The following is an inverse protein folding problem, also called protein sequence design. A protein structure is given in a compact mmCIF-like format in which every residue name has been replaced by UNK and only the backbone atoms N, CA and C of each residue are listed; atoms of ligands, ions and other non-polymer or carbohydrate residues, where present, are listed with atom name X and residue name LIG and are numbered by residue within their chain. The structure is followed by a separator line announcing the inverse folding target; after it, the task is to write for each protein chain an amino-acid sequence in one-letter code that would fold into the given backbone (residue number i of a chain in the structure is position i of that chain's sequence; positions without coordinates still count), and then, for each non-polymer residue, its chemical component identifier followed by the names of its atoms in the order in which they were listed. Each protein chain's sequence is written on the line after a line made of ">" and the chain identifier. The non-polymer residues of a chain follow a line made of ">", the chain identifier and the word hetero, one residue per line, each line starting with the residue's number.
data_IF_743295389199
#
_entry.id   IF_743295389199
#
_cell.length_a   1.000
_cell.length_b   1.000
_cell.length_c   1.000
_cell.angle_alpha   90.00
_cell.angle_beta   90.00
_cell.angle_gamma   90.00
#
_symmetry.space_group_name_H-M   'P 1'
#
loop_
_entity.id
_entity.type
_entity.pdbx_description
1 polymer ?
#
# COMPACT_ATOMS: atom_id res chain seq x y z
N UNK A 1 51.53 -26.10 42.82
CA UNK A 1 49.56 -25.51 42.85
C UNK A 1 49.57 -25.80 41.43
N UNK A 2 48.81 -26.01 40.88
CA UNK A 2 48.15 -26.79 39.69
C UNK A 2 46.73 -26.66 39.19
N UNK A 3 46.51 -25.49 38.87
CA UNK A 3 44.92 -25.00 38.31
C UNK A 3 44.71 -25.24 37.25
N UNK A 4 43.50 -26.25 37.83
CA UNK A 4 42.72 -27.04 36.62
C UNK A 4 41.72 -26.19 35.78
N UNK A 5 41.48 -25.55 35.17
CA UNK A 5 40.31 -24.98 34.46
C UNK A 5 39.34 -25.90 33.71
N UNK A 6 38.17 -26.06 34.71
CA UNK A 6 36.96 -26.55 34.23
C UNK A 6 36.63 -25.98 32.86
N UNK A 7 36.72 -25.92 31.76
CA UNK A 7 35.90 -25.74 30.67
C UNK A 7 34.21 -26.35 30.43
N UNK A 8 33.26 -25.73 30.99
CA UNK A 8 32.27 -26.51 30.98
C UNK A 8 31.63 -26.13 29.82
N UNK A 9 31.42 -26.93 28.92
CA UNK A 9 30.60 -27.23 26.99
C UNK A 9 29.00 -26.44 27.24
N UNK A 10 29.17 -25.23 26.61
CA UNK A 10 27.93 -24.71 27.05
C UNK A 10 27.10 -25.61 25.63
N UNK A 11 26.65 -26.35 26.03
CA UNK A 11 25.83 -26.76 24.59
C UNK A 11 24.55 -26.23 24.58
N UNK A 12 24.68 -25.29 23.64
CA UNK A 12 23.61 -24.42 22.94
C UNK A 12 22.87 -25.60 22.12
N UNK A 13 21.50 -25.99 22.59
CA UNK A 13 20.51 -26.68 22.12
C UNK A 13 19.83 -25.78 21.33
N UNK A 14 19.23 -25.05 20.05
CA UNK A 14 18.56 -24.63 19.31
C UNK A 14 18.34 -25.48 18.13
N UNK A 15 17.72 -26.18 17.86
CA UNK A 15 17.35 -26.81 17.04
C UNK A 15 15.96 -26.38 16.48
N UNK A 16 15.91 -25.05 16.67
CA UNK A 16 14.40 -24.27 15.69
C UNK A 16 14.70 -25.25 13.71
N UNK A 17 13.77 -26.25 13.97
CA UNK A 17 13.69 -26.44 12.62
C UNK A 17 12.98 -25.70 11.46
N UNK A 18 13.67 -24.99 11.28
CA UNK A 18 12.92 -23.60 10.11
C UNK A 18 12.62 -24.72 8.71
N UNK A 19 11.24 -24.85 8.59
CA UNK A 19 10.43 -25.83 7.74
C UNK A 19 10.86 -24.75 6.67
N UNK A 20 10.64 -25.48 5.31
CA UNK A 20 10.82 -24.43 4.03
C UNK A 20 10.03 -24.20 3.63
N UNK A 21 9.57 -22.82 3.32
CA UNK A 21 8.42 -21.99 2.52
C UNK A 21 7.71 -22.87 2.03
N UNK A 22 6.70 -22.84 1.94
CA UNK A 22 5.96 -23.27 0.52
C UNK A 22 5.62 -22.74 -0.78
N UNK A 23 6.42 -23.43 -1.95
CA UNK A 23 6.40 -22.92 -2.63
C UNK A 23 5.09 -23.49 -3.62
N UNK A 24 4.66 -21.84 -3.90
CA UNK A 24 3.15 -21.77 -4.84
C UNK A 24 2.76 -22.65 -5.54
N UNK A 25 3.92 -22.88 -6.68
CA UNK A 25 3.99 -24.02 -8.01
C UNK A 25 3.77 -25.25 -7.42
N UNK A 26 3.79 -25.44 -6.51
CA UNK A 26 3.50 -26.95 -6.18
C UNK A 26 2.50 -26.86 -5.67
N UNK A 27 1.46 -25.62 -5.63
CA UNK A 27 -0.15 -26.63 -5.39
C UNK A 27 -1.06 -26.20 -6.68
N UNK A 28 -2.27 -26.50 -6.70
CA UNK A 28 -3.21 -26.62 -7.96
C UNK A 28 -3.62 -25.14 -8.39
N UNK A 29 -2.88 -25.00 -9.69
CA UNK A 29 -3.48 -23.56 -10.49
C UNK A 29 -2.65 -22.36 -9.42
N UNK A 30 -1.25 -22.98 -8.87
CA UNK A 30 -0.86 -22.01 -8.34
C UNK A 30 -1.42 -21.42 -6.92
N UNK A 31 -2.17 -21.92 -6.83
CA UNK A 31 -3.40 -21.25 -5.16
C UNK A 31 -3.05 -21.74 -4.49
N UNK A 32 -3.36 -21.18 -3.46
CA UNK A 32 -3.21 -20.96 -1.58
C UNK A 32 -5.12 -21.37 -1.42
N UNK A 33 -5.27 -22.17 -1.25
CA UNK A 33 -7.22 -22.45 -0.97
C UNK A 33 -7.28 -23.06 -0.06
N UNK A 34 -6.58 -23.47 1.04
CA UNK A 34 -6.57 -23.52 2.46
C UNK A 34 -5.51 -22.82 3.48
N UNK A 35 -5.44 -23.80 4.71
CA UNK A 35 -4.44 -23.47 5.73
C UNK A 35 -2.92 -23.36 5.13
N UNK A 36 -2.41 -22.33 5.50
CA UNK A 36 -0.70 -22.87 5.40
C UNK A 36 -0.05 -22.08 6.72
N UNK A 37 0.78 -23.11 7.05
CA UNK A 37 1.45 -22.16 8.57
C UNK A 37 2.71 -22.21 8.22
N UNK A 38 3.18 -21.61 7.40
CA UNK A 38 4.55 -21.07 6.81
C UNK A 38 4.63 -20.19 6.07
N UNK A 39 6.07 -19.55 5.46
CA UNK A 39 5.75 -18.36 4.01
C UNK A 39 5.34 -19.36 3.06
N UNK A 40 4.61 -18.73 2.03
CA UNK A 40 4.93 -19.02 0.79
C UNK A 40 5.46 -18.30 -0.41
N UNK A 41 6.26 -18.61 -1.14
CA UNK A 41 7.03 -18.57 -2.14
C UNK A 41 6.98 -18.62 -3.78
N UNK A 42 6.45 -17.73 -4.47
CA UNK A 42 6.63 -17.63 -5.71
C UNK A 42 7.56 -17.39 -6.20
N UNK A 43 8.37 -18.33 -7.90
CA UNK A 43 9.50 -17.50 -8.73
C UNK A 43 9.03 -17.65 -9.75
N UNK A 44 8.71 -16.77 -10.36
CA UNK A 44 8.64 -16.75 -11.88
C UNK A 44 7.29 -17.17 -12.38
N UNK A 45 6.28 -16.90 -11.44
CA UNK A 45 4.82 -17.38 -11.83
C UNK A 45 3.60 -16.32 -11.12
N UNK A 46 2.77 -16.46 -11.43
CA UNK A 46 1.91 -15.55 -10.39
C UNK A 46 1.29 -16.61 -9.71
N UNK A 47 1.07 -16.10 -8.38
CA UNK A 47 0.64 -16.88 -6.92
C UNK A 47 -0.37 -16.09 -6.49
N UNK A 48 -1.60 -17.06 -6.15
CA UNK A 48 -2.75 -16.41 -6.02
C UNK A 48 -3.15 -17.05 -4.15
N UNK A 49 -3.36 -16.25 -3.35
CA UNK A 49 -4.16 -16.64 -2.16
C UNK A 49 -5.93 -16.82 -2.31
N UNK A 50 -6.41 -17.70 -2.42
CA UNK A 50 -8.01 -17.56 -3.06
C UNK A 50 -8.76 -17.22 -1.83
N UNK A 51 -10.23 -17.04 -1.97
CA UNK A 51 -10.81 -16.67 -0.97
C UNK A 51 -10.87 -17.14 0.30
N UNK A 52 -10.78 -18.51 0.28
CA UNK A 52 -10.81 -19.17 1.57
C UNK A 52 -9.42 -19.69 1.57
N UNK A 53 -8.43 -19.24 1.52
CA UNK A 53 -6.73 -19.50 1.03
C UNK A 53 -6.33 -18.57 2.66
N UNK A 54 -5.27 -19.22 3.26
CA UNK A 54 -4.88 -18.39 4.78
C UNK A 54 -3.22 -18.60 4.63
N UNK A 55 -2.67 -17.87 5.27
CA UNK A 55 -1.33 -17.77 5.26
C UNK A 55 -1.15 -17.44 6.74
N UNK A 56 -0.32 -18.31 7.62
CA UNK A 56 0.34 -17.96 8.92
C UNK A 56 1.65 -17.92 8.53
N UNK A 57 2.26 -16.76 7.87
CA UNK A 57 3.29 -16.90 7.61
C UNK A 57 3.15 -15.12 6.50
N UNK A 58 4.61 -15.50 5.43
CA UNK A 58 4.74 -14.10 4.73
C UNK A 58 4.29 -15.12 3.27
N UNK A 59 3.79 -13.83 2.18
CA UNK A 59 4.47 -14.36 1.15
C UNK A 59 5.05 -13.61 -0.27
N UNK A 60 5.59 -14.52 -0.81
CA UNK A 60 6.90 -13.63 -0.88
C UNK A 60 6.75 -14.29 -2.68
N UNK A 61 7.23 -12.95 -3.74
CA UNK A 61 7.00 -13.41 -5.14
C UNK A 61 8.35 -12.63 -5.69
N UNK A 62 9.05 -13.54 -6.37
CA UNK A 62 9.87 -13.28 -7.35
C UNK A 62 10.19 -13.37 -9.05
N UNK A 63 10.66 -12.67 -9.91
CA UNK A 63 11.11 -12.91 -11.25
C UNK A 63 9.75 -12.55 -11.80
N UNK A 64 9.31 -12.72 -13.33
CA UNK A 64 7.77 -12.73 -13.46
C UNK A 64 6.41 -13.20 -13.47
N UNK A 65 5.76 -12.14 -13.02
CA UNK A 65 4.80 -12.84 -11.54
C UNK A 65 3.97 -11.80 -11.51
N UNK A 66 2.70 -12.31 -10.88
CA UNK A 66 2.13 -11.29 -9.73
C UNK A 66 1.43 -12.10 -8.70
N UNK A 67 1.28 -11.15 -7.37
CA UNK A 67 0.79 -11.84 -6.43
C UNK A 67 -1.04 -11.28 -6.52
N UNK A 68 -1.85 -12.02 -6.57
CA UNK A 68 -3.07 -12.00 -6.03
C UNK A 68 -3.30 -12.47 -4.66
N UNK A 69 -3.72 -11.88 -3.76
CA UNK A 69 -4.43 -11.85 -2.58
C UNK A 69 -5.97 -11.77 -2.83
N UNK A 70 -6.88 -12.48 -2.21
CA UNK A 70 -8.42 -13.14 -2.14
C UNK A 70 -8.74 -13.42 -0.86
N UNK A 71 -7.98 -14.03 -0.11
CA UNK A 71 -8.31 -14.84 1.84
C UNK A 71 -6.87 -13.88 2.28
N UNK A 72 -6.29 -14.74 3.48
CA UNK A 72 -5.87 -13.76 4.48
C UNK A 72 -4.18 -14.52 4.43
N UNK A 73 -3.57 -13.11 4.67
CA UNK A 73 -2.05 -13.49 5.01
C UNK A 73 -1.72 -12.82 6.63
N UNK A 74 -1.48 -13.47 7.34
CA UNK A 74 -0.65 -13.22 8.63
C UNK A 74 0.39 -12.43 8.59
N UNK A 75 1.02 -11.90 7.86
CA UNK A 75 2.36 -11.47 7.56
C UNK A 75 2.45 -10.44 6.73
N UNK A 76 3.38 -10.21 5.83
CA UNK A 76 3.62 -9.72 4.74
C UNK A 76 3.73 -9.90 3.28
N UNK A 77 3.54 -9.15 2.55
CA UNK A 77 2.96 -9.39 0.85
C UNK A 77 4.07 -9.03 0.11
N UNK A 78 5.24 -9.36 -0.58
CA UNK A 78 5.91 -8.63 -1.34
C UNK A 78 6.64 -9.37 -2.84
N UNK A 79 6.41 -8.37 -3.66
CA UNK A 79 6.55 -8.76 -4.80
C UNK A 79 8.21 -8.11 -5.25
N UNK A 80 9.37 -8.60 -5.59
CA UNK A 80 10.08 -8.39 -6.18
C UNK A 80 10.69 -8.41 -7.91
N UNK A 81 10.10 -8.34 -8.42
CA UNK A 81 9.98 -8.60 -10.22
C UNK A 81 8.95 -8.27 -10.63
N UNK A 82 9.10 -8.21 -12.42
CA UNK A 82 7.88 -7.87 -13.21
C UNK A 82 6.35 -8.40 -12.73
N UNK A 83 5.78 -7.38 -12.25
CA UNK A 83 4.40 -7.87 -12.24
C UNK A 83 3.05 -7.47 -10.80
N UNK A 84 1.93 -7.54 -11.42
CA UNK A 84 1.17 -6.77 -9.87
C UNK A 84 1.17 -6.92 -8.75
N UNK A 85 0.80 -6.81 -8.13
CA UNK A 85 -0.30 -7.06 -6.33
C UNK A 85 -0.87 -6.61 -6.50
N UNK A 86 -2.34 -7.27 -6.91
CA UNK A 86 -3.78 -7.29 -6.19
C UNK A 86 -4.33 -7.63 -5.67
N UNK A 87 -4.37 -6.75 -4.24
CA UNK A 87 -5.23 -6.88 -3.23
C UNK A 87 -6.71 -7.04 -3.35
N UNK A 88 -7.04 -7.83 -3.82
CA UNK A 88 -9.00 -8.24 -4.09
C UNK A 88 -10.00 -8.06 -3.22
N UNK A 89 -11.10 -8.14 -3.60
CA UNK A 89 -12.06 -8.26 -2.63
C UNK A 89 -12.04 -9.06 -1.95
N UNK A 90 -12.13 -8.72 -0.24
CA UNK A 90 -12.07 -9.27 0.74
C UNK A 90 -11.01 -9.99 1.65
N UNK A 91 -9.71 -9.58 0.76
CA UNK A 91 -8.20 -9.68 1.03
C UNK A 91 -8.05 -8.75 2.58
N UNK A 92 -7.20 -9.78 3.14
CA UNK A 92 -6.88 -8.87 4.69
C UNK A 92 -5.39 -9.72 4.92
N UNK A 93 -4.63 -8.63 5.08
CA UNK A 93 -3.25 -8.18 5.34
C UNK A 93 -2.71 -7.56 6.58
N UNK A 94 -2.11 -8.47 7.05
CA UNK A 94 -1.99 -8.28 9.02
C UNK A 94 -0.51 -7.29 8.90
N UNK A 95 0.18 -7.34 7.65
CA UNK A 95 1.39 -7.07 7.55
C UNK A 95 1.72 -5.78 6.65
N UNK A 96 2.67 -5.70 6.28
CA UNK A 96 3.11 -4.77 5.09
C UNK A 96 2.83 -5.27 3.62
N UNK A 97 2.76 -4.57 2.67
CA UNK A 97 2.31 -5.28 1.07
C UNK A 97 3.27 -4.07 0.28
N UNK A 98 4.44 -4.71 -0.40
CA UNK A 98 5.18 -4.09 -1.28
C UNK A 98 5.37 -4.83 -2.70
N UNK A 99 5.65 -3.93 -3.42
CA UNK A 99 6.20 -4.08 -4.82
C UNK A 99 7.22 -3.74 -5.11
N UNK A 100 8.67 -3.73 -5.88
CA UNK A 100 9.66 -3.05 -5.72
C UNK A 100 10.54 -3.02 -7.41
N UNK A 101 9.85 -3.46 -8.03
CA UNK A 101 10.00 -3.56 -9.54
C UNK A 101 9.11 -2.84 -10.98
N UNK A 102 9.12 -3.49 -11.81
CA UNK A 102 7.65 -2.91 -12.84
C UNK A 102 6.29 -4.14 -12.63
N UNK A 103 5.23 -2.66 -12.09
CA UNK A 103 4.48 -3.55 -11.56
C UNK A 103 3.66 -2.81 -10.44
N UNK A 104 2.33 -2.87 -10.69
CA UNK A 104 1.13 -1.85 -9.90
C UNK A 104 0.78 -2.65 -8.95
N UNK A 105 0.72 -1.70 -7.46
CA UNK A 105 -0.26 -2.19 -6.37
C UNK A 105 -1.37 -2.19 -6.68
N UNK A 106 -2.76 -2.35 -6.46
CA UNK A 106 -4.42 -2.10 -6.82
C UNK A 106 -4.89 -3.17 -6.11
N UNK A 107 -5.17 -2.12 -4.77
CA UNK A 107 -6.05 -2.44 -3.46
C UNK A 107 -7.36 -2.14 -3.75
N UNK A 108 -8.31 -3.01 -3.59
CA UNK A 108 -10.31 -3.59 -3.79
C UNK A 108 -10.47 -3.18 -2.88
N UNK A 109 -11.74 -2.75 -3.22
CA UNK A 109 -12.62 -2.74 -2.31
C UNK A 109 -13.30 -3.43 -1.39
N UNK A 110 -13.05 -3.70 -0.44
CA UNK A 110 -13.13 -3.96 0.95
C UNK A 110 -11.76 -5.49 1.27
N UNK A 111 -10.70 -4.68 0.98
CA UNK A 111 -9.25 -5.78 1.04
C UNK A 111 -9.20 -4.64 2.49
N UNK A 112 -8.45 -5.31 3.16
CA UNK A 112 -7.87 -4.40 4.86
C UNK A 112 -6.01 -4.89 4.47
N UNK A 113 -5.48 -3.71 4.86
CA UNK A 113 -4.05 -3.97 5.61
C UNK A 113 -4.17 -3.08 6.25
N UNK A 114 -3.34 -3.60 7.70
CA UNK A 114 -2.79 -2.96 9.16
C UNK A 114 -1.77 -2.22 9.29
N UNK A 115 -0.81 -3.18 7.78
CA UNK A 115 0.98 -2.18 7.32
C UNK A 115 0.74 -1.01 6.75
N UNK A 116 1.81 -1.01 5.88
CA UNK A 116 1.80 0.11 4.83
C UNK A 116 1.90 -0.78 3.81
N UNK A 117 1.84 0.39 2.73
CA UNK A 117 1.61 0.02 1.02
C UNK A 117 3.08 0.69 0.17
N UNK A 118 3.68 -0.08 0.00
CA UNK A 118 4.76 0.52 -0.93
C UNK A 118 5.46 -0.37 -1.96
N UNK A 119 5.26 1.10 -3.35
CA UNK A 119 5.43 0.45 -4.33
C UNK A 119 6.71 1.71 -4.47
N UNK A 120 8.14 1.03 -5.05
CA UNK A 120 9.82 1.43 -5.28
C UNK A 120 9.90 1.30 -6.23
N UNK A 121 9.95 0.77 -7.53
CA UNK A 121 9.84 0.20 -8.73
C UNK A 121 9.13 1.14 -9.85
N UNK A 122 8.54 0.55 -11.12
CA UNK A 122 8.54 1.28 -12.16
C UNK A 122 6.95 1.11 -12.10
N UNK A 123 6.17 1.13 -11.16
CA UNK A 123 4.56 0.99 -11.02
C UNK A 123 4.08 2.18 -10.60
N UNK A 124 2.93 1.52 -10.24
CA UNK A 124 1.73 3.11 -9.57
C UNK A 124 1.03 2.10 -8.44
N UNK A 125 0.52 2.97 -7.38
CA UNK A 125 -0.25 2.65 -6.39
C UNK A 125 -1.66 3.01 -6.61
N UNK A 126 -2.43 2.24 -6.43
CA UNK A 126 -4.13 2.01 -7.08
C UNK A 126 -4.80 1.42 -6.10
N UNK A 127 -5.33 2.71 -5.07
CA UNK A 127 -6.34 2.26 -4.14
C UNK A 127 -7.70 2.73 -4.64
N UNK A 128 -8.72 1.55 -5.12
CA UNK A 128 -9.78 1.97 -5.26
C UNK A 128 -10.68 0.96 -4.15
N UNK A 129 -11.39 1.99 -3.49
CA UNK A 129 -13.13 1.71 -2.84
C UNK A 129 -13.66 1.37 -3.24
N UNK A 130 -14.30 0.31 -4.12
CA UNK A 130 -15.54 0.12 -4.64
C UNK A 130 -16.39 -0.61 -4.62
N UNK A 131 -16.25 -1.33 -2.51
CA UNK A 131 -17.58 -1.58 -2.39
C UNK A 131 -17.75 -0.57 -0.89
N UNK A 132 -18.65 -1.24 -0.17
CA UNK A 132 -19.13 -0.90 1.23
C UNK A 132 -17.79 -1.08 2.17
N UNK A 133 -17.67 -0.31 2.96
CA UNK A 133 -16.16 -0.65 3.54
C UNK A 133 -15.16 0.45 3.93
N UNK A 134 -14.08 0.33 4.48
CA UNK A 134 -12.97 1.00 4.94
C UNK A 134 -12.04 0.45 4.32
N UNK A 135 -11.12 0.93 3.33
CA UNK A 135 -9.56 0.78 3.30
C UNK A 135 -8.77 1.45 4.31
N UNK A 136 -7.45 0.54 4.92
CA UNK A 136 -7.07 1.40 6.13
C UNK A 136 -5.65 1.00 5.12
N UNK A 137 -4.49 2.12 5.56
CA UNK A 137 -2.70 1.49 5.59
C UNK A 137 -2.51 2.66 5.11
N UNK A 138 -1.27 3.40 5.47
CA UNK A 138 -0.35 4.27 4.20
C UNK A 138 0.21 4.14 3.07
N UNK A 139 0.36 4.89 2.17
CA UNK A 139 0.67 4.74 0.80
C UNK A 139 1.74 5.32 0.86
N UNK A 140 2.71 4.71 0.31
CA UNK A 140 4.14 4.96 -0.19
C UNK A 140 4.41 5.02 -1.66
N UNK A 141 4.60 5.93 -2.51
CA UNK A 141 5.36 5.53 -3.96
C UNK A 141 6.66 6.00 -3.44
N UNK A 142 7.64 5.17 -3.76
CA UNK A 142 9.20 5.63 -3.78
C UNK A 142 9.53 5.69 -5.14
N UNK A 143 9.12 5.69 -6.17
CA UNK A 143 9.42 4.84 -7.71
C UNK A 143 8.74 5.95 -8.85
N UNK A 144 8.63 5.33 -9.97
CA UNK A 144 8.11 6.47 -11.07
C UNK A 144 6.61 6.59 -11.73
N UNK A 145 6.38 6.11 -10.85
CA UNK A 145 4.70 6.47 -11.13
C UNK A 145 3.65 7.29 -10.09
N UNK A 146 2.37 6.82 -9.60
CA UNK A 146 1.36 7.78 -8.99
C UNK A 146 0.78 6.96 -8.02
N UNK A 147 0.15 7.75 -7.33
CA UNK A 147 -0.91 7.12 -6.62
C UNK A 147 -2.26 7.58 -6.80
N UNK A 148 -3.02 6.90 -6.80
CA UNK A 148 -4.48 7.15 -7.39
C UNK A 148 -5.35 6.43 -5.95
N UNK A 149 -6.25 6.96 -5.57
CA UNK A 149 -6.68 6.91 -4.49
C UNK A 149 -8.49 7.21 -5.36
N UNK A 150 -9.13 5.71 -5.08
CA UNK A 150 -11.01 6.63 -5.91
C UNK A 150 -11.77 5.67 -4.02
N UNK A 151 -12.09 6.84 -3.53
CA UNK A 151 -13.19 6.19 -2.53
C UNK A 151 -14.50 6.38 -3.48
N UNK A 152 -15.34 5.16 -3.79
CA UNK A 152 -16.39 5.11 -5.42
C UNK A 152 -17.39 4.41 -4.16
N UNK A 153 -17.40 3.57 -3.01
CA UNK A 153 -18.37 3.14 -2.43
C UNK A 153 -18.12 3.11 -1.24
N UNK A 154 -16.87 3.14 -0.69
CA UNK A 154 -16.10 3.24 0.40
C UNK A 154 -15.50 4.10 1.21
N UNK A 155 -14.73 4.04 2.21
CA UNK A 155 -14.03 5.23 2.58
C UNK A 155 -12.40 4.76 2.60
N UNK A 156 -11.74 6.09 2.57
CA UNK A 156 -10.02 5.25 2.82
C UNK A 156 -9.70 5.92 4.08
N UNK A 157 -8.58 5.29 4.94
CA UNK A 157 -7.98 6.14 6.55
C UNK A 157 -6.48 6.03 5.68
N UNK A 158 -5.59 6.92 6.09
CA UNK A 158 -4.13 6.59 5.81
C UNK A 158 -3.34 7.98 5.28
N UNK A 159 -2.35 7.71 5.53
CA UNK A 159 -1.55 8.68 4.60
C UNK A 159 -0.92 8.65 3.24
N UNK A 160 -0.98 9.83 2.24
CA UNK A 160 -0.31 9.52 1.14
C UNK A 160 0.87 10.21 1.22
N UNK A 161 2.06 9.12 0.69
CA UNK A 161 2.98 9.86 0.29
C UNK A 161 4.49 9.59 -1.00
N UNK A 162 4.53 10.56 -2.05
CA UNK A 162 4.79 10.26 -3.03
C UNK A 162 5.93 11.05 -3.01
N UNK A 163 7.25 10.30 -3.45
CA UNK A 163 8.64 11.08 -3.33
C UNK A 163 9.39 10.52 -5.10
N UNK A 164 8.48 10.10 -5.49
CA UNK A 164 9.29 9.82 -7.09
C UNK A 164 8.65 10.73 -8.06
N UNK A 165 9.05 10.68 -9.62
CA UNK A 165 8.09 11.32 -10.40
C UNK A 165 7.01 10.48 -10.68
N UNK A 166 5.99 11.78 -10.70
CA UNK A 166 4.73 10.91 -10.08
C UNK A 166 3.63 11.70 -10.29
N UNK A 167 2.33 11.29 -9.76
CA UNK A 167 0.94 12.71 -9.27
C UNK A 167 0.53 11.71 -8.24
N UNK A 168 -0.29 12.68 -7.76
CA UNK A 168 -1.60 11.96 -6.66
C UNK A 168 -3.04 12.20 -7.09
N UNK A 169 -3.54 11.42 -7.34
CA UNK A 169 -4.96 11.85 -7.37
C UNK A 169 -5.91 11.62 -6.49
N UNK A 170 -6.70 12.12 -6.21
CA UNK A 170 -7.39 11.09 -5.18
C UNK A 170 -9.05 11.99 -5.19
N UNK A 171 -10.18 10.44 -5.60
CA UNK A 171 -11.14 11.09 -6.20
C UNK A 171 -12.30 10.69 -4.51
N UNK A 172 -13.40 11.65 -4.09
CA UNK A 172 -14.16 11.19 -2.91
C UNK A 172 -15.25 11.57 -3.08
N UNK A 173 -16.30 10.61 -3.42
CA UNK A 173 -17.70 10.40 -3.82
C UNK A 173 -18.35 11.09 -2.82
N UNK A 174 -19.57 11.24 -3.42
CA UNK A 174 -20.88 12.11 -1.94
C UNK A 174 -20.91 11.14 -1.09
N UNK A 175 -20.91 11.26 0.14
CA UNK A 175 -21.36 10.42 1.26
C UNK A 175 -20.00 9.85 1.56
N UNK A 176 -18.86 9.68 1.63
CA UNK A 176 -17.97 8.83 1.46
C UNK A 176 -16.90 9.80 2.05
N UNK A 177 -15.40 9.72 2.30
CA UNK A 177 -14.38 10.24 2.89
C UNK A 177 -13.26 9.63 2.49
N UNK A 178 -12.05 10.59 2.41
CA UNK A 178 -10.76 10.54 3.00
C UNK A 178 -10.13 11.35 3.94
N UNK A 179 -9.47 10.42 4.92
CA UNK A 179 -9.03 10.73 5.62
C UNK A 179 -6.86 10.33 5.77
N UNK A 180 -6.40 11.40 5.90
CA UNK A 180 -5.41 11.17 6.16
C UNK A 180 -4.53 12.20 5.33
N UNK A 181 -3.24 12.59 5.63
CA UNK A 181 -2.16 13.96 5.22
C UNK A 181 -1.74 13.39 3.48
N UNK A 182 -1.36 14.52 2.72
CA UNK A 182 -1.15 13.55 1.18
C UNK A 182 0.45 14.82 1.15
N UNK A 183 1.23 14.12 0.96
CA UNK A 183 2.64 14.61 0.55
C UNK A 183 3.56 14.37 -0.66
N UNK A 184 3.42 14.96 -1.75
CA UNK A 184 3.97 14.98 -2.94
C UNK A 184 5.44 15.64 -2.98
N UNK A 185 6.79 15.36 -2.69
CA UNK A 185 7.69 15.62 -2.84
C UNK A 185 8.23 15.83 -3.57
N UNK A 186 7.78 15.35 -4.99
CA UNK A 186 9.16 15.57 -6.49
C UNK A 186 8.28 16.63 -7.50
N UNK A 187 8.40 16.89 -8.75
CA UNK A 187 7.71 17.39 -9.79
C UNK A 187 6.30 17.17 -9.67
N UNK A 188 6.25 16.53 -9.77
CA UNK A 188 4.43 15.62 -10.28
C UNK A 188 3.62 16.86 -9.20
N UNK A 189 2.19 16.70 -9.65
CA UNK A 189 1.13 17.20 -9.23
C UNK A 189 0.00 16.54 -7.93
N UNK A 190 -0.29 17.73 -7.39
CA UNK A 190 -1.63 16.73 -6.47
C UNK A 190 -2.65 16.87 -7.02
N UNK A 191 -4.08 16.12 -7.48
CA UNK A 191 -5.18 16.78 -7.41
C UNK A 191 -6.46 15.74 -6.33
N UNK A 192 -7.16 16.50 -5.80
CA UNK A 192 -8.40 15.99 -4.86
C UNK A 192 -9.96 16.68 -5.58
N UNK A 193 -10.60 15.51 -6.04
CA UNK A 193 -12.10 15.66 -6.51
C UNK A 193 -12.53 15.81 -5.57
N UNK A 194 -13.44 16.17 -4.79
CA UNK A 194 -13.72 15.63 -3.40
C UNK A 194 -15.41 16.37 -3.32
N UNK A 195 -15.92 15.42 -3.96
CA UNK A 195 -17.97 15.10 -3.85
C UNK A 195 -18.47 14.72 -2.24
N UNK A 196 -17.50 14.32 -1.72
CA UNK A 196 -17.61 13.75 0.07
C UNK A 196 -17.17 14.65 0.75
N UNK A 197 -16.54 14.07 1.87
CA UNK A 197 -16.08 14.91 3.13
C UNK A 197 -14.08 14.19 3.03
N UNK A 198 -13.69 15.19 2.63
CA UNK A 198 -11.89 15.05 2.57
C UNK A 198 -11.21 15.41 4.02
N UNK A 199 -10.92 15.16 5.26
CA UNK A 199 -10.00 15.40 6.23
C UNK A 199 -8.33 15.37 6.34
N UNK A 200 -7.37 16.37 6.35
CA UNK A 200 -5.88 16.20 6.04
C UNK A 200 -5.82 17.26 5.29
N UNK A 201 -4.23 17.45 5.42
CA UNK A 201 -3.50 18.77 4.84
C UNK A 201 -3.09 18.07 3.24
N UNK A 202 -3.06 18.51 2.28
CA UNK A 202 -2.24 18.46 1.21
C UNK A 202 -0.80 19.30 0.81
N UNK A 203 0.20 18.76 0.30
CA UNK A 203 1.85 19.34 0.55
C UNK A 203 2.44 18.78 -0.79
N UNK A 204 2.87 19.67 -1.69
CA UNK A 204 3.34 19.74 -2.44
C UNK A 204 4.73 20.03 -2.39
N UNK A 205 5.83 19.50 -2.10
CA UNK A 205 6.61 19.94 -1.62
C UNK A 205 8.06 20.58 -2.59
N UNK A 206 8.13 20.86 -3.88
CA UNK A 206 8.72 20.83 -4.95
C UNK A 206 7.83 22.13 -6.13
N UNK A 207 7.82 21.42 -7.81
CA UNK A 207 7.76 22.31 -8.40
C UNK A 207 6.18 22.23 -9.04
N UNK A 208 5.26 21.10 -8.43
CA UNK A 208 4.31 20.17 -9.10
C UNK A 208 2.88 21.35 -8.56
N UNK A 209 1.60 20.77 -8.83
CA UNK A 209 0.66 22.26 -8.94
C UNK A 209 -0.07 20.88 -7.64
N UNK A 210 -0.99 22.01 -6.58
CA UNK A 210 -2.07 21.43 -5.81
C UNK A 210 -3.58 21.93 -6.52
N UNK A 211 -4.28 20.79 -7.18
CA UNK A 211 -5.91 21.11 -7.33
C UNK A 211 -6.85 20.33 -6.42
N UNK A 212 -7.47 21.30 -5.56
CA UNK A 212 -8.60 21.12 -4.85
C UNK A 212 -10.24 21.52 -5.68
N UNK A 213 -10.87 20.42 -6.26
CA UNK A 213 -11.97 21.06 -6.18
C UNK A 213 -13.14 20.01 -6.16
N UNK A 214 -14.61 20.30 -6.38
CA UNK A 214 -15.83 19.71 -6.14
C UNK A 214 -16.66 20.09 -5.06
N UNK A 215 -18.01 19.43 -5.11
CA UNK A 215 -18.86 20.47 -4.19
C UNK A 215 -19.10 19.94 -2.89
N UNK A 216 -18.24 18.77 -2.23
CA UNK A 216 -18.00 18.30 -0.91
C UNK A 216 -17.78 19.52 -0.02
N UNK A 217 -16.76 18.79 0.94
CA UNK A 217 -16.48 19.44 1.77
C UNK A 217 -14.94 18.98 1.93
N UNK A 218 -14.05 19.92 2.74
CA UNK A 218 -12.69 19.99 2.54
C UNK A 218 -12.07 20.20 3.82
N UNK A 219 -11.62 19.74 4.78
CA UNK A 219 -10.63 20.33 6.45
C UNK A 219 -9.19 20.03 6.38
N UNK A 220 -8.88 20.98 6.15
CA UNK A 220 -7.00 21.20 6.31
C UNK A 220 -6.74 22.27 5.47
N UNK A 221 -5.18 22.05 5.27
CA UNK A 221 -4.32 22.65 4.56
C UNK A 221 -3.95 22.27 3.30
N UNK A 222 -4.10 23.38 2.13
CA UNK A 222 -3.55 22.60 0.61
C UNK A 222 -2.08 23.80 0.95
N UNK A 223 -0.72 22.98 0.51
CA UNK A 223 0.68 23.80 0.42
C UNK A 223 0.74 23.35 -0.80
N UNK A 224 1.49 24.24 -1.16
CA UNK A 224 2.39 24.16 -2.46
C UNK A 224 3.93 24.94 -2.60
N UNK A 225 4.90 24.63 -2.89
CA UNK A 225 6.08 25.50 -3.36
C UNK A 225 6.32 26.00 -4.74
N UNK A 226 7.07 27.25 -5.11
CA UNK A 226 7.13 27.59 -5.90
C UNK A 226 8.11 26.75 -6.97
N UNK A 227 8.12 26.68 -8.59
CA UNK A 227 7.46 27.42 -9.22
C UNK A 227 6.40 26.89 -9.34
N UNK A 228 5.45 25.55 -8.71
CA UNK A 228 4.09 25.18 -8.68
C UNK A 228 2.63 26.37 -8.81
N UNK A 229 1.69 25.72 -8.74
CA UNK A 229 0.25 26.25 -8.68
C UNK A 229 -0.47 25.83 -7.85
N UNK A 230 -0.92 26.58 -7.39
CA UNK A 230 -2.69 25.78 -6.58
C UNK A 230 -3.81 26.55 -6.78
N UNK A 231 -5.14 26.22 -6.71
CA UNK A 231 -6.34 26.60 -6.88
C UNK A 231 -7.35 25.30 -5.92
N UNK A 232 -8.02 26.00 -5.97
CA UNK A 232 -9.32 25.73 -5.09
C UNK A 232 -10.46 26.09 -5.38
N UNK A 233 -11.14 24.76 -5.85
CA UNK A 233 -12.73 25.10 -6.17
C UNK A 233 -13.92 24.65 -5.31
N UNK A 234 -13.72 24.10 -4.17
CA UNK A 234 -14.21 23.48 -2.89
C UNK A 234 -15.43 24.31 -2.36
N UNK A 235 -16.55 24.20 -2.74
CA UNK A 235 -17.31 24.67 -1.60
C UNK A 235 -17.34 25.25 -0.30
N UNK A 236 -16.91 23.86 0.33
CA UNK A 236 -17.19 24.39 1.67
C UNK A 236 -15.35 23.99 1.87
N UNK A 237 -14.63 24.89 2.11
CA UNK A 237 -13.07 24.48 2.78
C UNK A 237 -13.06 25.61 3.94
N UNK A 238 -12.62 24.42 4.79
CA UNK A 238 -12.29 24.52 6.45
C UNK A 238 -10.33 24.40 6.70
N UNK A 239 -9.98 25.45 6.37
CA UNK A 239 -8.13 25.40 6.60
C UNK A 239 -7.58 26.66 5.74
N UNK A 240 -6.45 26.16 5.45
CA UNK A 240 -5.78 27.29 4.50
C UNK A 240 -5.38 26.86 3.40
N UNK A 241 -6.18 27.87 2.57
CA UNK A 241 -6.45 27.04 0.55
C UNK A 241 -4.70 28.12 0.35
N UNK A 242 -4.34 27.44 -0.38
CA UNK A 242 -2.99 27.33 -1.59
C UNK A 242 -2.25 27.78 -0.67
N UNK A 243 -1.63 27.87 0.53
CA UNK A 243 -0.70 28.41 1.49
C UNK A 243 0.92 28.03 0.30
N UNK A 244 1.94 29.01 0.11
CA UNK A 244 3.30 29.12 -0.21
C UNK A 244 4.21 28.59 1.31
N UNK A 245 4.77 27.16 0.90
CA UNK A 245 5.49 26.42 1.63
C UNK A 245 6.73 27.47 2.19
#
# INVERSE_FOLDING_TARGET
>A
MRNTLFATTLALGLFANATAAVNCASLPNNTVSNFVNDDVVAIGITCTIGPGGSVNGSVTQSGEGSLVVRGTVNGTVSETGPGDVVLARGARVAGDVSEADGGNIAVRGGASVDGAIEEAGDGSVNVTVDVPGLVKGNVYENGNGGVTVNALAGSFEGSVNETGPGNVAVIVNFGLSFKGDIEEHDGGSVTADVSGFFEGNIVEALAGNVVTSGPGMFKGNSEHQLTGTCSNTVLRFEGTVCKLN
#
